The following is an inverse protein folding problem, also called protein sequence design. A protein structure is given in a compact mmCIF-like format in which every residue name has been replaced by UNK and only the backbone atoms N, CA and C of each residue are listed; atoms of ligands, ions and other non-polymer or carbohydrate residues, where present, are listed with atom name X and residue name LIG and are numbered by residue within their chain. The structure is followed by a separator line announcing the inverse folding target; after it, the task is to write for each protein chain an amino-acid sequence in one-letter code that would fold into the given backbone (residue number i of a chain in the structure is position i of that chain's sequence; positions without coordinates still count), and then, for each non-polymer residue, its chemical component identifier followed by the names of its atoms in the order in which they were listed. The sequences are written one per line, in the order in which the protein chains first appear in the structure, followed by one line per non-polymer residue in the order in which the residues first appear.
data_IF_253417044553
#
_entry.id   IF_253417044553
#
_cell.length_a   1.000
_cell.length_b   1.000
_cell.length_c   1.000
_cell.angle_alpha   90.00
_cell.angle_beta   90.00
_cell.angle_gamma   90.00
#
_symmetry.space_group_name_H-M   'P 1'
#
loop_
_entity.id
_entity.type
_entity.pdbx_description
1 polymer ?
#
# COMPACT_ATOMS: atom_id res chain seq x y z
N UNK A 1 4.21 19.96 -11.83
CA UNK A 1 4.35 18.55 -11.78
C UNK A 1 3.46 17.81 -12.24
N UNK A 2 4.22 16.69 -13.23
CA UNK A 2 2.95 15.99 -13.25
C UNK A 2 2.47 14.88 -12.56
N UNK A 3 1.55 14.89 -12.51
CA UNK A 3 0.75 13.73 -11.62
C UNK A 3 0.69 12.53 -12.07
N UNK A 4 1.25 11.67 -10.79
CA UNK A 4 1.88 9.98 -11.37
C UNK A 4 0.16 9.44 -11.25
N UNK A 5 0.06 9.34 -12.37
CA UNK A 5 -0.92 8.49 -13.05
C UNK A 5 -1.51 7.57 -11.98
N UNK A 6 -2.63 7.04 -11.52
CA UNK A 6 -3.68 6.75 -10.61
C UNK A 6 -3.89 5.49 -10.30
N UNK A 7 -3.20 4.83 -11.39
CA UNK A 7 -2.97 3.42 -11.54
C UNK A 7 -1.91 3.12 -10.93
N UNK A 8 -0.09 3.38 -10.19
CA UNK A 8 0.57 3.15 -9.77
C UNK A 8 0.76 4.02 -8.43
N UNK A 9 -0.03 3.72 -7.91
CA UNK A 9 -0.28 4.72 -6.32
C UNK A 9 0.77 3.87 -5.70
N UNK A 10 1.85 4.17 -4.56
CA UNK A 10 2.10 3.73 -3.93
C UNK A 10 1.27 2.80 -2.39
N UNK A 11 1.78 2.08 -1.74
CA UNK A 11 0.77 1.71 -0.53
C UNK A 11 1.72 1.20 0.42
N UNK A 12 0.98 1.09 1.57
CA UNK A 12 1.53 0.78 2.97
C UNK A 12 0.46 -0.04 3.68
N UNK A 13 1.25 -1.52 3.68
CA UNK A 13 0.31 -2.67 4.48
C UNK A 13 1.15 -2.78 6.13
N UNK A 14 0.09 -2.85 7.33
CA UNK A 14 0.73 -2.70 8.36
C UNK A 14 0.01 -3.79 8.81
N UNK A 15 0.87 -4.29 9.50
CA UNK A 15 0.36 -6.28 10.27
C UNK A 15 -0.51 -5.61 11.60
N UNK A 16 -1.24 -6.06 11.57
CA UNK A 16 -2.40 -5.67 12.94
C UNK A 16 -1.13 -6.10 14.27
N UNK A 17 -1.45 -7.48 14.34
CA UNK A 17 -0.40 -8.08 15.36
C UNK A 17 0.88 -7.61 15.81
N UNK A 18 2.05 -7.24 14.91
CA UNK A 18 3.05 -7.27 15.13
C UNK A 18 3.57 -5.56 14.97
N UNK A 19 2.57 -4.78 14.37
CA UNK A 19 2.79 -3.56 14.29
C UNK A 19 3.77 -3.03 12.41
N UNK A 20 4.23 -4.52 11.56
CA UNK A 20 5.50 -4.28 10.45
C UNK A 20 4.45 -3.89 9.49
N UNK A 21 5.34 -2.73 9.39
CA UNK A 21 5.09 -2.03 7.96
C UNK A 21 5.38 -2.98 6.47
N UNK A 22 5.04 -2.75 5.73
CA UNK A 22 5.22 -3.20 4.47
C UNK A 22 5.01 -2.33 3.22
N UNK A 23 5.97 -1.77 2.37
CA UNK A 23 5.98 -0.25 1.70
C UNK A 23 5.96 -1.24 0.06
N UNK A 24 5.16 -1.36 -0.84
CA UNK A 24 4.89 -1.30 -2.12
C UNK A 24 4.47 -0.19 -3.40
N UNK A 25 5.58 0.06 -4.27
CA UNK A 25 5.47 1.21 -5.00
C UNK A 25 4.12 1.14 -5.87
N UNK A 26 3.80 0.02 -5.60
CA UNK A 26 1.79 -0.42 -6.14
C UNK A 26 1.74 -1.35 -6.06
N UNK A 27 -0.30 -1.47 -5.06
CA UNK A 27 -0.17 -2.65 -4.99
C UNK A 27 -0.82 -4.02 -5.99
N UNK A 28 0.08 -3.74 -7.08
CA UNK A 28 0.27 -4.61 -8.26
C UNK A 28 1.66 -5.54 -7.98
N UNK A 29 2.28 -4.61 -7.12
CA UNK A 29 3.48 -5.42 -6.99
C UNK A 29 3.83 -6.05 -5.58
N UNK A 30 2.79 -6.36 -5.09
CA UNK A 30 2.68 -6.74 -3.68
C UNK A 30 2.69 -8.25 -3.61
N UNK A 31 3.98 -9.16 -3.96
CA UNK A 31 3.50 -10.59 -3.66
C UNK A 31 2.75 -11.11 -2.42
N UNK A 32 2.14 -11.68 -2.71
CA UNK A 32 1.51 -12.66 -1.58
C UNK A 32 0.03 -11.48 -1.20
N UNK A 33 -0.17 -10.58 -1.94
CA UNK A 33 -1.28 -9.83 -1.78
C UNK A 33 -1.81 -9.93 -2.94
N UNK A 34 -3.79 -10.36 -3.05
CA UNK A 34 -4.19 -9.79 -4.03
C UNK A 34 -4.63 -8.14 -4.40
N UNK A 35 -4.37 -8.05 -5.20
CA UNK A 35 -4.42 -6.35 -6.05
C UNK A 35 -6.13 -6.10 -5.47
N UNK A 36 -7.23 -6.64 -5.57
CA UNK A 36 -8.67 -6.38 -5.31
C UNK A 36 -8.76 -6.19 -3.59
N UNK A 37 -7.84 -7.08 -2.85
CA UNK A 37 -7.88 -7.35 -1.35
C UNK A 37 -7.07 -5.84 -1.06
N UNK A 38 -6.37 -6.00 -1.51
CA UNK A 38 -5.78 -4.37 -0.78
C UNK A 38 -6.23 -3.35 -0.70
N UNK A 39 -7.41 -3.00 -2.36
CA UNK A 39 -8.16 -1.69 -3.02
C UNK A 39 -9.43 -1.93 -1.76
N UNK A 40 -9.80 -2.88 -1.80
CA UNK A 40 -10.55 -3.41 -0.67
C UNK A 40 -10.61 -3.22 0.52
N UNK A 41 -9.47 -3.14 1.38
CA UNK A 41 -8.85 -2.98 2.53
C UNK A 41 -8.83 -0.91 2.78
N UNK A 42 -7.93 -0.85 1.60
CA UNK A 42 -8.01 0.70 1.52
C UNK A 42 -8.98 1.82 1.34
N UNK A 43 -10.37 1.08 0.73
CA UNK A 43 -11.44 2.23 0.35
C UNK A 43 -12.33 1.68 1.73
N UNK A 44 -12.39 1.06 2.75
CA UNK A 44 -12.97 0.47 3.88
C UNK A 44 -13.63 -0.48 3.76
N UNK A 45 -13.92 -1.10 2.44
CA UNK A 45 -14.78 -2.52 2.08
C UNK A 45 -14.56 -3.76 2.71
N UNK A 46 -13.25 -3.54 3.32
CA UNK A 46 -12.63 -4.44 3.77
C UNK A 46 -12.01 -4.04 5.29
N UNK A 47 -12.25 -4.72 6.11
CA UNK A 47 -11.16 -4.12 7.89
C UNK A 47 -9.57 -4.71 7.34
N UNK A 48 -9.06 -5.79 6.60
CA UNK A 48 -8.15 -5.86 6.46
C UNK A 48 -8.14 -6.82 5.67
N UNK A 49 -6.80 -6.71 4.50
CA UNK A 49 -6.67 -8.27 3.71
C UNK A 49 -5.07 -8.99 4.11
N UNK A 50 -5.19 -10.47 4.26
CA UNK A 50 -4.08 -11.20 4.89
C UNK A 50 -2.99 -10.71 6.49
N UNK A 51 -4.52 -10.32 7.22
CA UNK A 51 -3.47 -9.39 8.55
C UNK A 51 -3.22 -8.00 8.19
N UNK A 52 -2.98 -7.44 7.14
CA UNK A 52 -2.21 -6.02 7.22
C UNK A 52 -3.54 -5.43 6.66
N UNK A 53 -3.90 -4.18 7.37
CA UNK A 53 -4.76 -3.01 7.30
C UNK A 53 -3.75 -1.87 6.25
N UNK A 54 -4.58 -1.44 5.26
CA UNK A 54 -4.16 -0.61 4.01
C UNK A 54 -4.22 0.39 3.72
N UNK A 55 -2.69 1.29 3.38
CA UNK A 55 -3.15 2.79 2.67
C UNK A 55 -2.12 2.85 1.89
N UNK A 56 -2.79 4.21 1.05
CA UNK A 56 -1.88 4.82 0.20
C UNK A 56 -0.54 5.56 0.81
N UNK A 57 0.35 5.32 0.45
CA UNK A 57 1.80 6.10 0.90
C UNK A 57 1.56 7.43 0.54
N UNK A 58 2.06 8.12 1.51
CA UNK A 58 1.94 9.61 1.72
C UNK A 58 3.50 9.87 0.92
N UNK A 59 3.42 11.20 0.53
CA UNK A 59 4.66 12.28 -0.68
C UNK A 59 6.15 11.72 0.14
N UNK A 60 5.84 12.04 1.38
CA UNK A 60 7.28 11.40 2.55
C UNK A 60 7.51 10.01 2.01
N UNK A 61 6.97 9.41 2.15
CA UNK A 61 7.18 7.61 2.53
C UNK A 61 7.59 7.44 1.13
N UNK A 62 6.81 7.72 -0.24
CA UNK A 62 7.41 7.78 -1.82
C UNK A 62 8.98 8.28 -1.63
N UNK A 63 8.91 9.27 -1.45
CA UNK A 63 10.08 10.31 -1.56
C UNK A 63 11.64 9.12 -0.71
N UNK A 64 10.84 9.09 0.51
CA UNK A 64 12.27 7.70 0.98
C UNK A 64 12.57 6.64 0.05
N UNK A 65 11.27 6.39 -0.30
CA UNK A 65 11.56 4.54 -1.26
C UNK A 65 12.56 4.97 -2.68
N UNK A 66 12.30 5.95 -2.74
CA UNK A 66 12.79 6.71 -4.34
C UNK A 66 14.12 6.68 -4.54
N UNK A 67 14.85 6.92 -3.69
CA UNK A 67 16.05 6.92 -3.52
C UNK A 67 17.05 5.97 -3.25
N UNK A 68 16.93 4.86 -3.89
CA UNK A 68 18.10 3.56 -3.84
C UNK A 68 18.22 3.67 -5.51
#
# INVERSE_FOLDING_TARGET
MKEMPSRQKAVVGTHKETGEQVYFRSAYYAPGFHRSGIKEAISGRAKSHRGYTWRYATKKEREQHTNH
#
